data_IF_533596339766
#
_entry.id   IF_533596339766
#
_cell.length_a   1.000
_cell.length_b   1.000
_cell.length_c   1.000
_cell.angle_alpha   90.00
_cell.angle_beta   90.00
_cell.angle_gamma   90.00
#
_symmetry.space_group_name_H-M   'P 1'
#
loop_
_entity.id
_entity.type
_entity.pdbx_description
1 polymer ?
#
# COMPACT_ATOMS: atom_id res chain seq x y z
N UNK A 1 -11.44 -5.38 10.71
CA UNK A 1 -11.45 -5.21 12.38
C UNK A 1 -9.76 -4.70 12.49
N UNK A 2 -9.80 -3.51 13.35
CA UNK A 2 -8.23 -3.26 13.68
C UNK A 2 -8.09 -2.59 14.81
N UNK A 3 -7.42 -2.08 15.57
CA UNK A 3 -7.50 -2.16 17.14
C UNK A 3 -5.46 -1.52 16.93
N UNK A 4 -5.27 -1.36 18.18
CA UNK A 4 -4.24 -0.66 19.11
C UNK A 4 -4.04 -0.49 20.41
N UNK A 5 -2.95 -0.76 20.90
CA UNK A 5 -2.57 -1.09 21.95
C UNK A 5 -1.53 -0.72 22.58
N UNK A 6 -1.82 0.52 23.61
CA UNK A 6 -0.10 1.02 24.38
C UNK A 6 0.11 0.45 25.41
N UNK A 7 1.22 -0.68 25.29
CA UNK A 7 1.81 -1.13 26.28
C UNK A 7 2.76 0.05 27.71
N UNK A 8 3.16 1.32 27.36
CA UNK A 8 3.26 2.18 28.02
C UNK A 8 3.36 3.99 27.34
N UNK A 9 4.26 4.17 27.81
CA UNK A 9 4.54 6.01 27.26
C UNK A 9 5.41 6.11 25.98
N UNK A 10 5.99 4.86 25.78
CA UNK A 10 7.04 4.69 24.80
C UNK A 10 6.42 3.70 23.86
N UNK A 11 6.04 2.30 24.30
CA UNK A 11 5.67 1.98 23.02
C UNK A 11 3.95 1.28 22.98
N UNK A 12 3.47 1.19 21.88
CA UNK A 12 2.59 0.63 21.42
C UNK A 12 2.38 -0.22 19.90
N UNK A 13 1.14 -0.77 20.09
CA UNK A 13 1.04 -1.85 19.16
C UNK A 13 -0.28 -1.60 17.97
N UNK A 14 -0.15 -1.98 16.58
CA UNK A 14 -1.55 -1.32 16.18
C UNK A 14 -1.34 -3.07 15.10
N UNK A 15 -2.79 -3.36 14.54
CA UNK A 15 -3.00 -4.29 13.97
C UNK A 15 -4.27 -4.17 12.65
N UNK A 16 -4.32 -4.43 11.57
CA UNK A 16 -5.46 -4.61 10.87
C UNK A 16 -5.62 -5.96 10.17
N UNK A 17 -7.28 -6.01 10.14
CA UNK A 17 -7.33 -7.34 9.28
C UNK A 17 -8.32 -7.34 8.62
N UNK A 18 -8.69 -7.23 7.07
CA UNK A 18 -9.97 -6.98 6.11
C UNK A 18 -9.92 -8.47 5.50
N UNK A 19 -11.31 -8.34 5.24
CA UNK A 19 -12.19 -9.89 4.48
C UNK A 19 -12.71 -9.14 3.76
N UNK A 20 -12.90 -9.50 2.22
CA UNK A 20 -14.28 -9.60 1.29
C UNK A 20 -14.16 -10.06 0.38
N UNK A 21 -15.39 -10.23 -0.21
CA UNK A 21 -15.86 -11.21 -1.24
C UNK A 21 -16.56 -10.47 -2.62
N UNK A 22 -16.34 -10.61 -3.66
CA UNK A 22 -16.63 -10.16 -4.79
C UNK A 22 -17.47 -11.27 -5.70
N UNK A 23 -18.01 -10.95 -6.56
CA UNK A 23 -19.08 -11.69 -7.44
C UNK A 23 -19.66 -10.88 -8.49
N UNK A 24 -19.82 -12.03 -9.69
CA UNK A 24 -20.73 -11.54 -10.32
C UNK A 24 -22.01 -10.79 -9.88
N UNK A 25 -22.95 -9.99 -10.71
CA UNK A 25 -23.75 -9.85 -10.36
C UNK A 25 -24.82 -9.54 -11.64
N UNK A 26 -26.24 -10.30 -11.52
CA UNK A 26 -27.36 -9.85 -12.69
C UNK A 26 -27.17 -10.91 -13.81
N UNK A 27 -27.16 -10.14 -15.04
CA UNK A 27 -27.32 -11.33 -16.48
C UNK A 27 -25.66 -10.81 -16.53
N UNK A 28 -24.48 -11.03 -16.04
CA UNK A 28 -23.47 -10.64 -16.28
C UNK A 28 -22.86 -11.83 -17.23
N UNK A 29 -22.27 -11.53 -18.52
CA UNK A 29 -21.61 -12.89 -19.36
C UNK A 29 -20.47 -13.52 -18.65
N UNK A 30 -19.70 -13.08 -17.39
CA UNK A 30 -19.03 -14.19 -16.80
C UNK A 30 -18.97 -14.07 -15.40
N UNK A 31 -19.42 -15.04 -15.28
CA UNK A 31 -19.31 -15.89 -13.54
C UNK A 31 -18.08 -15.39 -12.73
N UNK A 32 -17.73 -15.13 -11.84
CA UNK A 32 -16.45 -15.44 -11.56
C UNK A 32 -17.01 -15.11 -9.54
N UNK A 33 -15.44 -15.27 -9.09
CA UNK A 33 -15.56 -15.21 -7.23
C UNK A 33 -14.23 -14.40 -6.87
N UNK A 34 -13.94 -13.48 -6.73
CA UNK A 34 -12.89 -13.04 -5.91
C UNK A 34 -12.63 -12.77 -4.71
N UNK A 35 -11.39 -13.24 -4.02
CA UNK A 35 -11.47 -12.86 -2.86
C UNK A 35 -10.40 -11.61 -2.22
N UNK A 36 -10.64 -10.39 -1.77
CA UNK A 36 -9.93 -9.99 -0.88
C UNK A 36 -9.25 -10.18 0.49
N UNK A 37 -8.04 -10.01 0.94
CA UNK A 37 -8.07 -9.77 2.09
C UNK A 37 -6.59 -9.21 2.68
N UNK A 38 -6.60 -8.67 3.43
CA UNK A 38 -5.22 -7.60 3.88
C UNK A 38 -5.16 -7.85 5.63
N UNK A 39 -3.86 -8.39 5.77
CA UNK A 39 -3.36 -7.77 7.32
C UNK A 39 -2.16 -7.23 7.24
N UNK A 40 -2.14 -6.63 8.63
CA UNK A 40 -0.89 -5.84 9.02
C UNK A 40 -0.55 -5.75 10.27
N UNK A 41 0.47 -5.41 10.68
CA UNK A 41 1.00 -5.57 11.96
C UNK A 41 2.00 -4.39 12.16
N UNK A 42 2.01 -3.45 12.98
CA UNK A 42 3.04 -2.43 13.51
C UNK A 42 3.28 -2.09 15.14
N UNK A 43 4.81 -1.76 15.24
CA UNK A 43 4.74 -0.96 16.50
C UNK A 43 5.55 0.21 16.29
N UNK A 44 5.37 1.22 17.34
CA UNK A 44 5.94 2.19 17.58
C UNK A 44 6.56 2.74 19.11
N UNK A 45 7.77 2.65 18.74
CA UNK A 45 8.73 3.13 20.30
C UNK A 45 9.38 4.16 20.04
N UNK A 46 8.36 5.51 20.89
CA UNK A 46 9.08 6.59 21.08
C UNK A 46 8.89 7.18 19.39
N UNK A 47 10.16 7.91 18.62
CA UNK A 47 10.03 8.36 17.40
C UNK A 47 10.11 7.33 16.14
N UNK A 48 9.97 6.25 16.61
CA UNK A 48 10.55 5.10 15.59
C UNK A 48 9.08 4.62 15.51
N UNK A 49 8.56 4.33 14.51
CA UNK A 49 7.02 3.54 13.85
C UNK A 49 7.72 2.22 12.71
N UNK A 50 7.10 1.01 13.30
CA UNK A 50 7.64 0.37 12.08
C UNK A 50 6.61 -0.78 11.85
N UNK A 51 6.86 -2.08 10.75
CA UNK A 51 5.46 -2.66 10.89
C UNK A 51 5.67 -3.56 9.53
N UNK A 52 4.97 -4.82 9.28
CA UNK A 52 4.40 -5.11 8.07
C UNK A 52 3.06 -5.37 7.47
N UNK A 53 2.88 -5.95 5.96
CA UNK A 53 1.47 -6.40 6.01
C UNK A 53 1.40 -7.29 4.48
N UNK A 54 0.09 -7.87 4.72
CA UNK A 54 -0.01 -8.37 3.14
C UNK A 54 -1.15 -8.22 2.83
N UNK A 55 -1.32 -7.79 1.86
CA UNK A 55 -2.41 -8.13 0.82
C UNK A 55 -2.77 -8.50 -0.38
N UNK A 56 -4.09 -9.26 -0.51
CA UNK A 56 -4.19 -9.66 -1.44
C UNK A 56 -5.44 -9.28 -2.33
N UNK A 57 -5.42 -8.85 -3.43
CA UNK A 57 -6.51 -8.88 -4.36
C UNK A 57 -6.49 -10.57 -5.28
N UNK A 58 -7.33 -11.23 -5.14
CA UNK A 58 -7.77 -12.13 -5.39
C UNK A 58 -7.65 -12.77 -7.21
N UNK A 59 -7.61 -13.78 -7.46
CA UNK A 59 -8.08 -14.01 -8.93
C UNK A 59 -9.08 -15.38 -9.11
N UNK A 60 -9.91 -15.30 -9.75
CA UNK A 60 -10.55 -15.83 -10.00
C UNK A 60 -10.09 -17.25 -11.43
N UNK A 61 -9.15 -18.22 -11.18
CA UNK A 61 -8.71 -18.84 -11.91
C UNK A 61 -7.21 -17.80 -13.10
N UNK A 62 -7.19 -16.92 -12.52
CA UNK A 62 -6.35 -16.33 -13.50
C UNK A 62 -7.06 -15.25 -14.36
N UNK A 63 -8.49 -15.33 -14.55
CA UNK A 63 -9.10 -14.64 -15.46
C UNK A 63 -10.05 -13.32 -15.07
N UNK A 64 -10.30 -13.32 -13.91
CA UNK A 64 -10.46 -11.50 -13.25
C UNK A 64 -9.92 -11.86 -11.33
N UNK A 65 -9.50 -10.46 -11.47
CA UNK A 65 -8.83 -9.96 -10.25
C UNK A 65 -9.83 -9.11 -9.75
N UNK A 66 -10.07 -9.32 -8.36
CA UNK A 66 -10.56 -8.62 -7.44
C UNK A 66 -10.73 -7.28 -7.73
N UNK A 67 -11.86 -6.25 -8.33
CA UNK A 67 -11.64 -5.24 -8.59
C UNK A 67 -11.97 -3.89 -7.68
N UNK A 68 -11.14 -3.07 -7.41
CA UNK A 68 -11.70 -1.83 -6.52
C UNK A 68 -12.09 -0.36 -7.05
N UNK A 69 -13.44 -0.80 -7.89
CA UNK A 69 -13.88 0.45 -8.79
C UNK A 69 -14.08 1.72 -7.78
N UNK A 70 -13.63 1.81 -7.11
CA UNK A 70 -13.66 3.12 -6.49
C UNK A 70 -12.72 3.57 -5.22
N UNK A 71 -11.68 2.74 -5.32
CA UNK A 71 -10.62 2.89 -4.52
C UNK A 71 -9.52 4.47 -5.53
N UNK A 72 -9.35 5.23 -4.25
CA UNK A 72 -7.62 5.60 -4.51
C UNK A 72 -7.05 5.39 -5.17
N UNK A 73 -6.46 5.00 -6.51
CA UNK A 73 -5.56 4.04 -6.87
C UNK A 73 -4.64 4.33 -6.45
N UNK A 74 -3.90 5.38 -6.18
CA UNK A 74 -2.19 6.21 -6.22
C UNK A 74 -2.21 5.67 -4.49
N UNK A 75 -3.21 5.03 -3.81
CA UNK A 75 -2.93 5.16 -2.22
C UNK A 75 -2.45 3.81 -1.76
N UNK A 76 -2.73 2.43 -2.82
CA UNK A 76 -2.55 1.01 -2.85
C UNK A 76 -1.64 0.96 -3.91
N UNK A 77 -1.25 -0.17 -3.16
CA UNK A 77 0.01 -1.32 -3.81
C UNK A 77 1.12 -0.17 -4.78
N UNK A 78 1.68 0.30 -4.00
CA UNK A 78 2.63 1.05 -3.94
C UNK A 78 2.19 2.91 -4.63
N UNK A 79 3.09 3.71 -4.60
CA UNK A 79 2.80 5.08 -5.33
C UNK A 79 3.84 5.23 -6.73
N UNK A 80 4.04 4.33 -6.86
CA UNK A 80 4.32 4.62 -8.80
C UNK A 80 3.41 4.45 -9.72
N UNK A 81 2.21 3.94 -9.19
CA UNK A 81 0.91 3.58 -9.68
C UNK A 81 1.27 2.27 -11.00
N UNK A 82 1.68 1.14 -10.04
CA UNK A 82 2.04 0.09 -11.28
C UNK A 82 1.19 -0.58 -11.32
N UNK A 83 -0.17 -0.79 -10.26
CA UNK A 83 -1.60 -1.28 -9.99
C UNK A 83 -2.34 -0.55 -9.84
N UNK A 84 -2.67 0.34 -10.97
CA UNK A 84 -3.97 0.75 -11.26
C UNK A 84 -5.22 0.36 -11.34
N UNK A 85 -5.08 -1.12 -11.65
CA UNK A 85 -5.63 -1.98 -11.72
C UNK A 85 -5.57 -3.31 -11.33
N UNK A 86 -6.18 -4.37 -10.78
CA UNK A 86 -5.83 -5.82 -10.25
C UNK A 86 -5.72 -6.68 -11.84
N UNK A 87 -4.46 -6.98 -11.69
CA UNK A 87 -4.08 -8.13 -13.21
C UNK A 87 -5.21 -9.20 -12.75
N UNK A 88 -5.54 -9.73 -13.78
CA UNK A 88 -5.89 -10.90 -14.06
C UNK A 88 -5.45 -12.09 -12.85
N UNK A 89 -4.53 -12.34 -13.15
CA UNK A 89 -4.17 -13.22 -11.89
C UNK A 89 -3.77 -13.00 -10.82
N UNK A 90 -4.51 -11.74 -10.10
CA UNK A 90 -4.82 -11.17 -9.09
C UNK A 90 -3.11 -10.25 -8.21
N UNK A 91 -3.50 -9.96 -7.59
CA UNK A 91 -1.98 -8.92 -6.93
C UNK A 91 -1.79 -9.70 -5.57
N UNK A 92 -0.69 -9.92 -5.02
CA UNK A 92 -0.02 -10.03 -3.80
C UNK A 92 1.17 -8.59 -3.58
N UNK A 93 0.79 -8.37 -2.36
CA UNK A 93 1.78 -7.14 -2.06
C UNK A 93 2.12 -7.61 -0.42
N UNK A 94 3.37 -7.70 -0.18
CA UNK A 94 3.88 -8.17 0.64
C UNK A 94 4.76 -6.84 1.10
N UNK A 95 4.81 -5.76 1.83
CA UNK A 95 5.10 -4.77 2.31
C UNK A 95 5.75 -4.59 3.90
N UNK A 96 6.61 -3.90 3.81
CA UNK A 96 7.09 -3.54 5.29
C UNK A 96 7.34 -2.03 5.22
N UNK A 97 6.97 -1.47 6.66
CA UNK A 97 7.52 -0.18 6.64
C UNK A 97 8.46 0.38 8.08
N UNK A 98 9.50 1.36 7.76
CA UNK A 98 9.95 2.51 8.46
C UNK A 98 9.63 3.35 8.79
N UNK A 99 9.27 4.17 10.03
CA UNK A 99 9.28 5.69 9.92
C UNK A 99 10.15 6.02 10.92
N UNK A 100 10.49 7.48 10.99
CA UNK A 100 11.36 8.00 11.87
C UNK A 100 10.70 9.73 11.80
N UNK A 101 10.65 9.95 13.20
CA UNK A 101 9.84 11.84 13.49
C UNK A 101 11.52 12.38 13.60
N UNK A 102 12.19 12.92 12.79
CA UNK A 102 13.48 13.49 12.39
C UNK A 102 13.39 14.86 13.59
N UNK A 103 14.53 15.35 13.82
CA UNK A 103 14.42 16.65 14.18
C UNK A 103 13.83 17.76 13.83
N UNK A 104 13.08 18.82 14.22
CA UNK A 104 12.47 19.62 13.89
C UNK A 104 11.07 19.41 13.38
N UNK A 105 10.55 18.29 13.99
CA UNK A 105 9.13 18.03 13.96
C UNK A 105 9.06 17.10 12.74
N UNK A 106 9.84 16.70 11.42
CA UNK A 106 9.48 15.98 10.38
C UNK A 106 9.32 14.50 10.53
N UNK A 107 8.64 13.95 10.09
CA UNK A 107 7.94 12.72 9.93
C UNK A 107 8.53 11.93 8.04
N UNK A 108 9.40 11.06 8.56
CA UNK A 108 10.16 10.41 7.23
C UNK A 108 9.04 9.09 7.54
N UNK A 109 8.92 8.24 6.18
CA UNK A 109 9.00 7.16 6.26
C UNK A 109 9.24 6.02 4.89
N UNK A 110 9.53 5.38 4.91
CA UNK A 110 10.22 4.38 3.81
C UNK A 110 9.68 3.28 3.98
N UNK A 111 8.88 2.64 2.93
CA UNK A 111 8.29 1.35 2.55
C UNK A 111 9.10 0.90 1.35
N UNK A 112 8.51 -0.66 1.57
CA UNK A 112 9.48 -1.80 0.49
C UNK A 112 7.95 -2.58 0.18
N UNK A 113 7.68 -2.79 -0.70
CA UNK A 113 6.61 -3.71 -1.77
C UNK A 113 7.40 -4.83 -2.34
N UNK A 114 7.18 -6.00 -1.81
CA UNK A 114 7.23 -6.93 -3.17
C UNK A 114 5.85 -7.61 -3.78
N UNK A 115 5.51 -7.83 -5.02
CA UNK A 115 4.58 -8.00 -5.85
C UNK A 115 4.86 -9.10 -6.71
N UNK A 116 3.82 -10.23 -6.29
CA UNK A 116 3.58 -11.32 -7.35
C UNK A 116 2.03 -11.36 -7.72
N UNK A 117 1.78 -12.10 -8.54
CA UNK A 117 0.42 -12.80 -9.29
C UNK A 117 -0.41 -13.82 -7.74
N UNK A 118 -1.47 -13.30 -7.78
CA UNK A 118 -2.38 -14.28 -6.69
C UNK A 118 -2.43 -16.09 -7.56
N UNK A 119 -2.83 -15.94 -8.54
CA UNK A 119 -2.84 -17.63 -9.54
C UNK A 119 -1.47 -17.32 -10.10
N UNK A 120 -1.12 -18.64 -10.53
CA UNK A 120 0.34 -18.39 -11.12
C UNK A 120 1.53 -18.43 -10.42
N UNK A 121 2.81 -18.11 -10.80
CA UNK A 121 4.25 -17.64 -10.09
C UNK A 121 4.70 -16.71 -10.74
N UNK A 122 3.92 -15.53 -11.13
CA UNK A 122 4.58 -14.56 -11.90
C UNK A 122 5.09 -13.65 -11.00
N UNK A 123 6.31 -12.90 -10.73
CA UNK A 123 6.99 -11.81 -10.03
C UNK A 123 6.67 -10.31 -10.85
N UNK A 124 6.13 -9.59 -9.91
CA UNK A 124 5.69 -8.71 -10.56
C UNK A 124 6.62 -7.66 -10.30
N UNK A 125 7.54 -7.68 -9.54
CA UNK A 125 8.63 -6.63 -9.16
C UNK A 125 8.41 -6.37 -7.56
N UNK A 126 9.08 -4.69 -7.34
CA UNK A 126 8.96 -4.63 -5.95
C UNK A 126 9.16 -2.97 -6.09
N UNK A 127 8.47 -2.31 -5.38
CA UNK A 127 8.50 -0.76 -5.02
C UNK A 127 9.51 -0.62 -3.77
N UNK A 128 10.13 0.75 -3.90
CA UNK A 128 10.46 1.42 -2.78
C UNK A 128 9.84 2.92 -2.64
N UNK A 129 9.53 3.29 -1.64
CA UNK A 129 8.41 4.45 -1.40
C UNK A 129 9.26 5.46 -0.36
N UNK A 130 9.32 6.69 -0.53
CA UNK A 130 10.11 7.44 0.96
C UNK A 130 9.07 8.76 0.40
N UNK A 131 8.47 9.00 1.86
CA UNK A 131 7.89 10.39 2.48
C UNK A 131 8.37 10.76 3.33
N UNK A 132 8.66 12.70 3.14
CA UNK A 132 8.62 13.37 4.14
C UNK A 132 7.58 14.76 4.11
N UNK A 133 7.54 15.29 5.72
CA UNK A 133 6.63 16.10 5.72
C UNK A 133 6.79 16.98 6.77
N UNK A 134 6.78 18.44 6.25
CA UNK A 134 7.02 19.33 7.68
C UNK A 134 5.61 20.33 7.01
N UNK A 135 5.68 20.64 8.38
CA UNK A 135 4.70 21.64 8.61
C UNK A 135 5.35 23.43 9.16
N UNK A 136 4.94 23.83 8.05
CA UNK A 136 5.40 25.39 8.26
C UNK A 136 4.85 26.15 9.02
N UNK A 137 5.21 26.49 10.28
CA UNK A 137 4.59 27.48 10.43
C UNK A 137 3.05 26.77 11.22
N UNK A 138 1.56 27.48 11.15
CA UNK A 138 0.23 27.03 11.59
C UNK A 138 -0.35 26.49 10.45
N UNK A 139 -0.42 27.23 8.90
CA UNK A 139 -0.95 27.19 7.91
C UNK A 139 -0.43 26.45 7.08
N UNK A 140 0.79 26.01 7.07
CA UNK A 140 1.28 25.46 5.39
C UNK A 140 2.09 24.11 6.04
N UNK A 141 2.09 23.37 5.18
CA UNK A 141 2.75 21.81 5.21
C UNK A 141 3.31 22.04 3.71
N UNK A 142 4.12 21.48 4.09
CA UNK A 142 5.29 21.22 2.31
C UNK A 142 5.49 19.41 2.88
N UNK A 143 4.72 18.72 1.44
CA UNK A 143 5.36 17.12 1.34
C UNK A 143 6.41 16.80 0.68
N UNK A 144 7.22 16.01 0.87
CA UNK A 144 8.30 15.21 -0.87
C UNK A 144 8.37 14.00 -0.29
N UNK A 145 7.74 13.75 -1.59
CA UNK A 145 7.56 12.04 -1.87
C UNK A 145 8.44 11.43 -3.28
N UNK A 146 8.74 10.44 -3.29
CA UNK A 146 9.13 9.49 -4.46
C UNK A 146 8.98 7.57 -4.47
N UNK A 147 8.52 7.28 -5.30
CA UNK A 147 8.32 5.98 -5.21
C UNK A 147 9.43 5.66 -6.61
N UNK A 148 10.13 4.15 -6.69
CA UNK A 148 10.77 3.61 -7.58
C UNK A 148 10.40 2.27 -7.67
N UNK A 149 9.98 1.94 -8.28
CA UNK A 149 9.35 0.39 -8.74
C UNK A 149 10.46 -0.09 -10.14
N UNK A 150 10.67 -0.94 -9.40
CA UNK A 150 11.58 -2.15 -10.11
C UNK A 150 10.48 -3.25 -11.01
N UNK A 151 10.85 -3.47 -12.12
CA UNK A 151 10.07 -4.47 -13.26
C UNK A 151 10.28 -5.96 -12.93
N UNK A 152 9.44 -6.86 -12.34
CA UNK A 152 9.17 -8.15 -12.19
C UNK A 152 9.43 -9.04 -13.54
N UNK A 153 8.92 -10.34 -13.52
CA UNK A 153 8.90 -10.84 -14.92
C UNK A 153 7.58 -10.71 -15.79
N UNK A 154 6.78 -10.06 -15.57
CA UNK A 154 5.66 -9.81 -16.29
C UNK A 154 5.59 -8.68 -17.46
N UNK A 155 7.07 -7.98 -17.11
CA UNK A 155 6.62 -7.09 -18.62
C UNK A 155 6.52 -5.54 -18.27
N UNK A 156 6.09 -5.52 -17.18
CA UNK A 156 5.60 -4.16 -16.98
C UNK A 156 7.16 -3.03 -16.58
N UNK A 157 6.80 -2.29 -17.24
CA UNK A 157 8.07 -1.00 -17.33
C UNK A 157 8.44 -0.65 -15.67
N UNK A 158 9.75 -0.76 -15.63
CA UNK A 158 9.88 0.01 -14.34
C UNK A 158 9.90 1.52 -14.25
N UNK A 159 9.43 2.47 -13.11
CA UNK A 159 9.14 3.71 -13.03
C UNK A 159 9.24 4.41 -12.00
N UNK A 160 10.06 5.49 -12.07
CA UNK A 160 10.25 6.13 -10.99
C UNK A 160 9.53 7.83 -10.89
N UNK A 161 9.06 7.83 -9.54
CA UNK A 161 8.26 8.97 -9.32
C UNK A 161 8.54 10.29 -8.52
N UNK A 162 8.35 11.21 -8.70
CA UNK A 162 8.93 12.04 -7.38
C UNK A 162 7.73 13.28 -7.89
N UNK A 163 7.33 13.93 -6.38
CA UNK A 163 5.93 14.82 -5.75
C UNK A 163 6.19 15.53 -4.46
N UNK A 164 6.17 16.97 -5.10
CA UNK A 164 6.04 18.15 -3.83
C UNK A 164 5.08 18.63 -4.09
N UNK A 165 4.38 18.89 -2.73
CA UNK A 165 2.96 19.26 -3.03
C UNK A 165 3.20 20.68 -1.63
N UNK A 166 2.54 21.93 -1.98
CA UNK A 166 2.54 22.92 -0.70
C UNK A 166 1.01 22.27 -0.33
N UNK A 167 -0.08 22.40 0.49
CA UNK A 167 -0.64 22.82 1.62
C UNK A 167 -0.91 23.79 2.14
N UNK A 168 -1.82 24.66 1.98
CA UNK A 168 -2.45 25.84 2.70
C UNK A 168 -3.88 25.50 3.35
N UNK A 169 -3.70 25.66 4.72
CA UNK A 169 -5.07 25.59 5.99
C UNK A 169 -5.42 26.90 6.34
N UNK A 170 -6.67 27.78 5.50
CA UNK A 170 -6.72 28.87 6.77
C UNK A 170 -8.15 28.72 7.53
#
# INVERSE_FOLDING_TARGET
>A
FDGSYAFDENWSASYKAELAFQSDYGDNATDYNAIYYHAKAGGQYRKFNFGAGYEVLGSDDGRIGFSTPFATLHKFNGWADAFLGTPADGLEDAYLWMGYKLPGNIPLKVLYHDFSSNEGNSDYGNEINLVATKKLGQHFTLLAKGAVYQEGDDGRAGRTRYWLQGAFDF
#
